data_IF_373517082175
#
_entry.id   IF_373517082175
#
_cell.length_a   1.000
_cell.length_b   1.000
_cell.length_c   1.000
_cell.angle_alpha   90.00
_cell.angle_beta   90.00
_cell.angle_gamma   90.00
#
_symmetry.space_group_name_H-M   'P 1'
#
loop_
_entity.id
_entity.type
_entity.pdbx_description
1 polymer ?
#
# COMPACT_ATOMS: atom_id res chain seq x y z
N UNK A 1 -4.09 -3.59 15.24
CA UNK A 1 -3.48 -4.01 13.85
C UNK A 1 -2.32 -3.80 13.58
N UNK A 2 -1.72 -4.84 12.95
CA UNK A 2 -0.43 -4.60 13.23
C UNK A 2 -0.02 -5.13 11.50
N UNK A 3 0.40 -3.90 11.13
CA UNK A 3 0.71 -3.39 9.56
C UNK A 3 2.69 -3.27 9.12
N UNK A 4 2.83 -4.65 8.50
CA UNK A 4 4.27 -4.24 8.16
C UNK A 4 4.18 -4.24 6.57
N UNK A 5 5.94 -3.76 6.38
CA UNK A 5 6.27 -4.40 4.88
C UNK A 5 6.00 -5.46 4.40
N UNK A 6 6.63 -5.45 3.05
CA UNK A 6 6.77 -7.12 2.38
C UNK A 6 7.98 -7.57 2.90
N UNK A 7 7.58 -8.64 3.28
CA UNK A 7 9.29 -9.01 3.71
C UNK A 7 10.28 -9.43 2.34
N UNK A 8 9.96 -9.25 0.63
CA UNK A 8 10.77 -9.25 -0.04
C UNK A 8 10.92 -7.77 -0.10
N UNK A 9 12.36 -7.25 -0.02
CA UNK A 9 12.97 -6.00 -0.16
C UNK A 9 13.28 -5.23 -1.38
N UNK A 10 12.96 -6.40 -2.62
CA UNK A 10 13.37 -5.87 -3.90
C UNK A 10 11.97 -5.26 -3.79
N UNK A 11 10.75 -5.88 -3.71
CA UNK A 11 9.24 -5.36 -4.00
C UNK A 11 9.15 -3.71 -2.78
N UNK A 12 9.71 -3.79 -2.06
CA UNK A 12 9.94 -2.62 -1.02
C UNK A 12 10.47 -1.52 -1.45
N UNK A 13 11.57 -1.59 -2.25
CA UNK A 13 12.50 -0.46 -2.72
C UNK A 13 11.84 -0.32 -4.10
N UNK A 14 11.31 -1.35 -4.92
CA UNK A 14 10.62 -0.93 -6.00
C UNK A 14 9.20 0.52 -6.06
N UNK A 15 8.55 -0.12 -4.94
CA UNK A 15 7.22 0.75 -5.20
C UNK A 15 7.61 1.75 -3.73
N UNK A 16 8.44 1.80 -2.79
CA UNK A 16 8.90 2.94 -2.34
C UNK A 16 9.73 3.88 -3.73
N UNK A 17 10.27 3.81 -4.49
CA UNK A 17 11.05 4.53 -5.28
C UNK A 17 9.50 5.26 -6.40
N UNK A 18 8.70 4.19 -6.69
CA UNK A 18 7.57 4.48 -7.41
C UNK A 18 6.80 5.55 -6.62
N UNK A 19 6.66 5.34 -5.63
CA UNK A 19 6.08 6.37 -4.81
C UNK A 19 6.95 7.63 -4.54
N UNK A 20 8.08 7.99 -4.51
CA UNK A 20 8.66 9.25 -4.57
C UNK A 20 8.48 9.66 -5.59
N UNK A 21 8.57 8.82 -7.18
CA UNK A 21 8.72 9.57 -8.59
C UNK A 21 7.82 10.42 -8.14
N UNK A 22 6.26 9.27 -7.98
CA UNK A 22 5.00 10.15 -8.12
C UNK A 22 4.27 10.95 -7.52
N UNK A 23 4.88 11.39 -6.22
CA UNK A 23 4.67 12.71 -5.34
C UNK A 23 4.36 12.13 -4.12
N UNK A 24 4.37 10.80 -3.83
CA UNK A 24 3.28 9.79 -2.80
C UNK A 24 2.21 9.03 -2.89
N UNK A 25 1.69 8.91 -4.18
CA UNK A 25 0.87 8.55 -4.78
C UNK A 25 0.72 7.42 -5.46
N UNK A 26 -0.21 6.07 -4.92
CA UNK A 26 0.21 5.10 -5.40
C UNK A 26 0.68 4.78 -6.88
N UNK A 27 1.87 3.89 -7.07
CA UNK A 27 2.48 4.06 -8.71
C UNK A 27 1.44 2.80 -9.10
N UNK A 28 0.74 1.93 -8.52
CA UNK A 28 -0.54 1.06 -9.41
C UNK A 28 -1.50 2.23 -9.98
N UNK A 29 -2.05 2.89 -9.97
CA UNK A 29 -3.16 4.06 -10.39
C UNK A 29 -2.60 5.15 -10.77
N UNK A 30 -3.52 5.65 -12.05
CA UNK A 30 -2.77 6.37 -12.90
C UNK A 30 -3.59 7.66 -12.15
N UNK A 31 -4.79 8.01 -11.66
CA UNK A 31 -5.05 8.93 -11.04
C UNK A 31 -4.13 9.92 -9.84
N UNK A 32 -3.81 10.83 -9.28
CA UNK A 32 -3.56 11.54 -8.64
C UNK A 32 -4.51 12.15 -7.99
N UNK A 33 -4.92 11.66 -6.91
CA UNK A 33 -5.93 12.38 -6.12
C UNK A 33 -5.56 11.81 -4.55
N UNK A 34 -6.41 12.36 -3.30
CA UNK A 34 -6.50 11.52 -2.05
C UNK A 34 -6.83 10.35 -1.90
N UNK A 35 -7.25 10.11 -2.53
CA UNK A 35 -8.04 8.35 -2.81
C UNK A 35 -6.70 7.55 -3.05
N UNK A 36 -6.10 8.24 -3.75
CA UNK A 36 -4.71 7.54 -4.44
C UNK A 36 -3.60 7.70 -3.18
N UNK A 37 -3.32 8.71 -2.66
CA UNK A 37 -2.06 8.93 -1.91
C UNK A 37 -1.85 7.98 -0.85
N UNK A 38 -0.54 7.24 -0.91
CA UNK A 38 -0.35 5.96 0.15
C UNK A 38 -0.19 6.52 1.65
N UNK A 39 -0.98 5.54 2.15
CA UNK A 39 -1.74 4.63 2.27
C UNK A 39 -2.80 4.46 1.24
N UNK A 40 -2.97 4.09 0.10
CA UNK A 40 -4.60 3.98 -0.34
C UNK A 40 -5.71 4.05 0.46
N UNK A 41 -7.07 4.79 -0.08
CA UNK A 41 -8.55 4.51 0.67
C UNK A 41 -8.53 3.10 0.50
N UNK A 42 -8.45 2.73 -0.40
CA UNK A 42 -9.10 1.17 -0.80
C UNK A 42 -7.93 -0.10 0.42
N UNK A 43 -6.80 0.10 0.50
CA UNK A 43 -6.23 -0.36 1.28
C UNK A 43 -6.75 0.14 2.88
N UNK A 44 -6.66 1.75 3.23
CA UNK A 44 -7.26 1.88 4.27
C UNK A 44 -8.66 1.08 4.87
N UNK A 45 -9.24 1.14 3.81
CA UNK A 45 -11.05 0.33 4.05
C UNK A 45 -10.68 -0.97 4.27
N UNK A 46 -9.58 -1.70 3.75
CA UNK A 46 -9.66 -2.85 3.73
C UNK A 46 -8.84 -3.56 4.72
N UNK A 47 -8.09 -2.62 5.49
CA UNK A 47 -7.58 -3.05 7.05
C UNK A 47 -8.99 -3.16 7.99
N UNK A 48 -9.45 -2.13 8.43
CA UNK A 48 -10.67 -1.66 8.75
C UNK A 48 -11.70 -2.98 9.13
N UNK A 49 -11.58 -3.97 7.98
CA UNK A 49 -12.17 -5.38 8.54
C UNK A 49 -11.27 -5.74 9.45
N UNK A 50 -11.73 -6.23 10.85
CA UNK A 50 -10.57 -6.89 11.46
C UNK A 50 -10.38 -8.65 11.13
N UNK A 51 -11.35 -9.30 10.08
CA UNK A 51 -11.26 -10.22 9.20
C UNK A 51 -10.11 -10.31 8.30
N UNK A 52 -10.49 -9.57 7.75
CA UNK A 52 -9.26 -9.07 6.18
C UNK A 52 -7.47 -9.49 7.00
N UNK A 53 -6.93 -10.35 6.52
CA UNK A 53 -5.34 -10.35 6.33
C UNK A 53 -4.89 -10.56 5.01
N UNK A 54 -4.30 -9.77 4.60
CA UNK A 54 -3.02 -10.01 3.01
C UNK A 54 -2.59 -8.43 3.15
N UNK A 55 -2.10 -8.34 1.74
CA UNK A 55 -1.37 -7.67 0.71
C UNK A 55 -2.12 -6.46 0.61
N UNK A 56 -1.61 -5.13 0.57
CA UNK A 56 -2.31 -4.26 -0.33
C UNK A 56 -1.88 -4.57 -2.22
N UNK A 57 -2.95 -4.43 -3.04
CA UNK A 57 -2.78 -4.27 -4.13
C UNK A 57 -1.24 -4.16 -4.87
N UNK A 58 -0.42 -3.50 -4.64
CA UNK A 58 0.91 -2.56 -4.67
C UNK A 58 1.94 -3.90 -4.48
N UNK A 59 1.56 -4.39 -3.03
CA UNK A 59 2.11 -5.72 -1.97
C UNK A 59 2.90 -4.82 -1.05
N UNK A 60 3.02 -3.39 -1.17
CA UNK A 60 4.01 -2.89 -0.41
C UNK A 60 3.68 -3.12 1.27
N UNK A 61 2.46 -3.11 1.95
CA UNK A 61 1.89 -3.24 3.39
C UNK A 61 1.59 -4.68 3.37
N UNK A 62 1.17 -5.51 4.50
CA UNK A 62 0.75 -6.91 4.54
C UNK A 62 0.11 -6.73 5.95
N UNK A 63 -1.15 -6.66 6.18
CA UNK A 63 -1.68 -6.60 8.13
C UNK A 63 -1.89 -7.65 7.85
N UNK A 64 -1.54 -8.41 9.08
CA UNK A 64 -1.89 -9.32 9.97
C UNK A 64 -2.58 -9.56 10.95
N UNK A 65 -3.61 -10.37 10.53
CA UNK A 65 -4.87 -10.34 11.49
C UNK A 65 -4.68 -10.31 13.14
#
# INVERSE_FOLDING_TARGET
MKVRYNEDEEIVRTVKEGLLRRGGYCPCVVEKNENTKCMCKEFREQIQDPDFEGYCHCMLYYKEK
#
